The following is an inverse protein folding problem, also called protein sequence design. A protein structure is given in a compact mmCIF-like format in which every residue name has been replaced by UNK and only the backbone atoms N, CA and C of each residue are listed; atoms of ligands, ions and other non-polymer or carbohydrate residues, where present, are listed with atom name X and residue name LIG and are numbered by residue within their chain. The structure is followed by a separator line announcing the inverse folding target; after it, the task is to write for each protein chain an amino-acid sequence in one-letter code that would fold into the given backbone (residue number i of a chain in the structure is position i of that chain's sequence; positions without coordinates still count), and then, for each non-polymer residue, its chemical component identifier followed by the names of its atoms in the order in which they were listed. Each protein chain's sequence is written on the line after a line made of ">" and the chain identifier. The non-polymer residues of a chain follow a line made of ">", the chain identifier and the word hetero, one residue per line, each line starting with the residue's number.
data_IF_573509099322
#
_entry.id   IF_573509099322
#
_cell.length_a   1.000
_cell.length_b   1.000
_cell.length_c   1.000
_cell.angle_alpha   90.00
_cell.angle_beta   90.00
_cell.angle_gamma   90.00
#
_symmetry.space_group_name_H-M   'P 1'
#
loop_
_entity.id
_entity.type
_entity.pdbx_description
1 polymer ?
2 non-polymer ?
3 water ?
#
# COMPACT_ATOMS: atom_id res chain seq x y z
N UNK A 76 8.61 5.19 26.03
CA UNK A 76 8.64 6.56 25.45
C UNK A 76 9.31 6.57 24.06
N UNK A 77 8.90 7.51 23.20
CA UNK A 77 9.41 7.67 21.82
C UNK A 77 10.86 8.21 21.74
N UNK A 78 11.41 8.67 22.87
CA UNK A 78 12.84 8.98 23.00
C UNK A 78 13.74 7.77 22.68
N UNK A 79 13.16 6.56 22.67
CA UNK A 79 13.83 5.33 22.23
C UNK A 79 14.50 5.46 20.85
N UNK A 80 13.84 6.18 19.95
CA UNK A 80 14.32 6.38 18.60
C UNK A 80 14.24 7.86 18.19
N UNK A 81 14.61 8.73 19.13
CA UNK A 81 14.66 10.17 18.87
C UNK A 81 15.50 10.41 17.62
N UNK A 82 15.01 11.26 16.75
CA UNK A 82 15.67 11.53 15.48
C UNK A 82 15.26 10.62 14.34
N UNK A 83 14.59 9.51 14.66
CA UNK A 83 14.11 8.57 13.63
C UNK A 83 12.57 8.54 13.47
N UNK A 84 11.90 9.63 13.87
CA UNK A 84 10.44 9.74 13.75
C UNK A 84 9.99 9.80 12.28
N UNK A 85 10.93 10.01 11.36
CA UNK A 85 10.66 9.99 9.94
C UNK A 85 10.56 8.55 9.42
N UNK A 86 11.04 7.60 10.22
CA UNK A 86 11.11 6.20 9.82
C UNK A 86 10.07 5.39 10.56
N UNK A 87 10.07 5.56 11.87
CA UNK A 87 9.19 4.81 12.73
C UNK A 87 7.91 5.57 12.94
N UNK A 88 6.80 4.91 12.64
CA UNK A 88 5.49 5.39 13.02
C UNK A 88 5.22 5.04 14.47
N UNK A 89 4.36 5.85 15.08
CA UNK A 89 3.85 5.64 16.42
C UNK A 89 3.31 4.21 16.60
N UNK A 90 3.80 3.50 17.62
CA UNK A 90 3.45 2.08 17.79
C UNK A 90 2.20 1.82 18.62
N UNK A 91 1.40 2.86 18.86
CA UNK A 91 0.06 2.67 19.43
C UNK A 91 -0.80 1.89 18.44
N UNK A 92 -0.54 2.08 17.15
CA UNK A 92 -1.30 1.45 16.05
C UNK A 92 -0.33 0.74 15.12
N UNK A 93 -0.25 -0.57 15.21
CA UNK A 93 0.67 -1.35 14.39
C UNK A 93 -0.06 -2.14 13.30
N UNK A 94 0.21 -1.79 12.04
CA UNK A 94 -0.29 -2.52 10.87
C UNK A 94 0.50 -2.16 9.60
N UNK A 95 0.38 -2.99 8.54
CA UNK A 95 1.15 -2.80 7.31
C UNK A 95 0.77 -1.58 6.50
N UNK A 96 -0.51 -1.21 6.54
CA UNK A 96 -1.03 -0.02 5.82
C UNK A 96 -0.69 0.02 4.34
N UNK A 97 -0.97 -1.06 3.63
CA UNK A 97 -0.65 -1.18 2.19
C UNK A 97 0.87 -1.12 1.89
N UNK A 98 1.68 -1.39 2.92
CA UNK A 98 3.13 -1.48 2.75
C UNK A 98 3.64 -2.75 3.42
N UNK A 99 4.88 -3.13 3.14
CA UNK A 99 5.48 -4.22 3.90
C UNK A 99 5.66 -3.73 5.35
N UNK A 100 5.66 -4.64 6.31
CA UNK A 100 5.77 -4.21 7.69
C UNK A 100 7.14 -4.56 8.23
N UNK A 101 7.73 -3.60 8.95
CA UNK A 101 9.00 -3.84 9.64
C UNK A 101 8.82 -3.56 11.13
N UNK A 102 9.06 -4.60 11.92
CA UNK A 102 8.98 -4.52 13.37
C UNK A 102 10.36 -4.64 13.99
N UNK A 103 10.79 -3.63 14.74
CA UNK A 103 12.07 -3.70 15.43
C UNK A 103 11.79 -3.80 16.94
N UNK A 104 12.24 -4.89 17.56
CA UNK A 104 12.20 -5.03 19.03
C UNK A 104 13.56 -4.70 19.60
N UNK A 105 13.62 -3.65 20.41
CA UNK A 105 14.86 -3.25 21.07
C UNK A 105 14.68 -3.02 22.56
N UNK A 106 15.74 -2.54 23.22
CA UNK A 106 15.66 -2.16 24.62
C UNK A 106 16.74 -1.14 25.01
N UNK A 107 16.55 -0.49 26.16
CA UNK A 107 17.56 0.42 26.71
C UNK A 107 18.90 -0.29 26.94
N UNK A 108 20.00 0.41 26.66
CA UNK A 108 21.35 -0.05 27.01
C UNK A 108 21.93 -1.20 26.19
N UNK A 109 21.25 -1.59 25.12
CA UNK A 109 21.76 -2.67 24.28
C UNK A 109 22.64 -2.02 23.21
N UNK A 110 23.94 -2.36 23.20
CA UNK A 110 24.83 -1.73 22.23
C UNK A 110 24.48 -2.07 20.76
N UNK A 111 23.88 -3.22 20.53
CA UNK A 111 23.46 -3.58 19.18
C UNK A 111 22.27 -2.77 18.70
N UNK A 112 21.28 -2.54 19.58
CA UNK A 112 20.20 -1.62 19.24
C UNK A 112 20.71 -0.23 18.93
N UNK A 113 21.75 0.20 19.65
CA UNK A 113 22.31 1.53 19.42
C UNK A 113 23.05 1.63 18.08
N UNK A 114 23.80 0.60 17.72
CA UNK A 114 24.45 0.55 16.40
C UNK A 114 23.42 0.47 15.26
N UNK A 115 22.39 -0.34 15.46
CA UNK A 115 21.35 -0.48 14.45
C UNK A 115 20.73 0.89 14.15
N UNK A 116 20.43 1.65 15.18
CA UNK A 116 19.81 2.95 14.96
C UNK A 116 20.72 3.99 14.30
N UNK A 117 22.03 3.91 14.53
CA UNK A 117 23.00 4.78 13.84
C UNK A 117 23.06 4.50 12.34
N UNK A 118 22.97 3.22 11.98
CA UNK A 118 22.89 2.83 10.60
C UNK A 118 21.63 3.40 9.98
N UNK A 119 20.46 3.24 10.62
CA UNK A 119 19.23 3.85 10.10
C UNK A 119 19.38 5.36 9.93
N UNK A 120 20.09 6.00 10.87
CA UNK A 120 20.28 7.44 10.82
C UNK A 120 21.20 7.88 9.69
N UNK A 121 22.34 7.20 9.56
CA UNK A 121 23.49 7.64 8.79
C UNK A 121 23.68 6.99 7.38
N UNK A 122 22.92 5.93 7.07
CA UNK A 122 23.02 5.32 5.74
C UNK A 122 21.78 5.66 4.95
N UNK A 123 21.91 6.68 4.10
CA UNK A 123 20.80 7.28 3.37
C UNK A 123 20.04 6.30 2.47
N UNK A 124 20.77 5.41 1.81
CA UNK A 124 20.15 4.41 0.97
C UNK A 124 19.22 3.55 1.84
N UNK A 125 19.68 3.23 3.05
CA UNK A 125 18.88 2.42 3.97
C UNK A 125 17.64 3.17 4.47
N UNK A 126 17.87 4.38 4.97
CA UNK A 126 16.84 5.22 5.52
C UNK A 126 15.74 5.46 4.45
N UNK A 127 16.14 5.94 3.26
CA UNK A 127 15.22 6.12 2.12
C UNK A 127 14.45 4.86 1.75
N UNK A 128 15.14 3.73 1.66
CA UNK A 128 14.46 2.50 1.28
C UNK A 128 13.38 2.09 2.26
N UNK A 129 13.71 2.15 3.56
CA UNK A 129 12.73 1.83 4.60
C UNK A 129 11.51 2.74 4.46
N UNK A 130 11.76 4.05 4.42
CA UNK A 130 10.70 5.04 4.23
C UNK A 130 9.89 4.83 2.95
N UNK A 131 10.53 4.42 1.85
CA UNK A 131 9.80 4.09 0.61
C UNK A 131 8.90 2.86 0.68
N UNK A 132 9.34 1.80 1.36
CA UNK A 132 8.74 0.49 1.22
C UNK A 132 8.01 -0.10 2.41
N UNK A 133 8.23 0.43 3.61
CA UNK A 133 7.78 -0.25 4.84
C UNK A 133 7.02 0.63 5.83
N UNK A 134 6.01 0.06 6.48
CA UNK A 134 5.50 0.64 7.71
C UNK A 134 6.36 0.08 8.85
N UNK A 135 7.17 0.94 9.47
CA UNK A 135 8.19 0.56 10.46
C UNK A 135 7.82 1.04 11.83
N UNK A 136 7.98 0.14 12.80
CA UNK A 136 7.64 0.39 14.20
C UNK A 136 8.82 -0.03 15.07
N UNK A 137 9.07 0.74 16.13
CA UNK A 137 10.14 0.46 17.08
C UNK A 137 9.54 0.18 18.45
N UNK A 138 9.67 -1.05 18.91
CA UNK A 138 9.08 -1.49 20.16
C UNK A 138 10.21 -1.69 21.21
N UNK A 139 10.24 -0.79 22.18
CA UNK A 139 11.15 -0.85 23.29
C UNK A 139 10.60 -1.72 24.45
N UNK A 140 11.11 -2.94 24.58
CA UNK A 140 10.67 -3.84 25.64
C UNK A 140 11.18 -3.47 27.06
N UNK A 141 11.87 -2.34 27.19
CA UNK A 141 12.17 -1.78 28.51
C UNK A 141 10.93 -1.20 29.16
N UNK A 142 9.90 -0.99 28.37
CA UNK A 142 8.64 -0.40 28.85
C UNK A 142 7.45 -1.26 28.43
N UNK A 143 6.28 -0.93 28.94
CA UNK A 143 5.09 -1.69 28.67
C UNK A 143 3.96 -0.77 28.25
N UNK A 144 3.69 -0.74 26.96
CA UNK A 144 2.63 0.09 26.39
C UNK A 144 1.56 -0.85 25.94
N UNK A 145 0.45 -0.29 25.48
CA UNK A 145 -0.55 -1.10 24.77
C UNK A 145 -0.47 -0.82 23.27
N UNK A 146 -0.72 -1.84 22.46
CA UNK A 146 -0.65 -1.69 21.01
C UNK A 146 -1.86 -2.23 20.35
N UNK A 147 -2.46 -1.43 19.47
CA UNK A 147 -3.49 -1.95 18.56
C UNK A 147 -2.76 -2.61 17.39
N UNK A 148 -2.83 -3.93 17.32
CA UNK A 148 -2.11 -4.71 16.35
C UNK A 148 -3.10 -5.25 15.31
N UNK A 149 -3.02 -4.71 14.10
CA UNK A 149 -3.97 -5.02 13.05
C UNK A 149 -3.26 -5.74 11.90
N UNK A 150 -3.64 -6.99 11.67
CA UNK A 150 -3.11 -7.77 10.55
C UNK A 150 -4.20 -8.59 9.85
N UNK A 151 -3.88 -9.05 8.65
CA UNK A 151 -4.73 -9.92 7.90
C UNK A 151 -5.25 -9.44 6.57
N UNK A 152 -5.93 -10.34 5.90
CA UNK A 152 -6.43 -10.17 4.54
C UNK A 152 -7.47 -9.09 4.40
N UNK A 153 -7.62 -8.62 3.18
CA UNK A 153 -8.44 -7.49 2.88
C UNK A 153 -9.82 -7.84 3.32
N UNK A 154 -10.25 -9.03 2.97
CA UNK A 154 -11.53 -9.48 3.44
C UNK A 154 -11.63 -9.73 4.92
N UNK A 155 -10.63 -10.32 5.54
CA UNK A 155 -10.73 -10.46 6.98
C UNK A 155 -9.52 -10.11 7.87
N UNK A 156 -9.60 -9.01 8.59
CA UNK A 156 -8.49 -8.61 9.38
C UNK A 156 -8.88 -8.44 10.82
N UNK A 157 -7.92 -8.72 11.68
CA UNK A 157 -8.07 -8.82 13.12
C UNK A 157 -7.32 -7.67 13.75
N UNK A 158 -7.96 -6.90 14.60
CA UNK A 158 -7.28 -5.85 15.33
C UNK A 158 -7.38 -6.15 16.78
N UNK A 159 -6.24 -6.34 17.41
CA UNK A 159 -6.21 -6.78 18.77
C UNK A 159 -5.42 -5.81 19.58
N UNK A 160 -5.90 -5.44 20.74
CA UNK A 160 -5.16 -4.55 21.59
C UNK A 160 -4.32 -5.37 22.52
N UNK A 161 -3.02 -5.22 22.43
CA UNK A 161 -2.11 -6.03 23.24
C UNK A 161 -0.94 -5.27 23.81
N UNK A 162 -0.34 -5.85 24.86
CA UNK A 162 0.76 -5.20 25.55
C UNK A 162 2.08 -5.48 24.85
N UNK A 163 3.10 -4.70 25.20
CA UNK A 163 4.46 -4.89 24.70
C UNK A 163 4.89 -6.34 24.91
N UNK A 164 4.63 -6.87 26.10
CA UNK A 164 5.03 -8.24 26.44
C UNK A 164 4.30 -9.28 25.57
N UNK A 165 2.99 -9.11 25.41
CA UNK A 165 2.21 -9.98 24.53
C UNK A 165 2.68 -9.93 23.06
N UNK A 166 3.01 -8.72 22.57
CA UNK A 166 3.54 -8.55 21.21
C UNK A 166 4.87 -9.22 21.02
N UNK A 167 5.80 -9.01 21.96
CA UNK A 167 7.11 -9.62 21.88
C UNK A 167 6.95 -11.13 21.89
N UNK A 168 6.04 -11.62 22.73
CA UNK A 168 5.79 -13.04 22.91
C UNK A 168 5.31 -13.71 21.62
N UNK A 169 4.32 -13.14 20.93
CA UNK A 169 3.85 -13.70 19.65
C UNK A 169 4.97 -13.80 18.60
N UNK A 170 6.05 -13.03 18.77
CA UNK A 170 7.18 -13.15 17.87
C UNK A 170 8.35 -13.85 18.52
N UNK A 171 8.11 -14.41 19.72
CA UNK A 171 9.16 -15.13 20.47
C UNK A 171 10.47 -14.35 20.54
N UNK A 172 10.40 -13.09 20.97
CA UNK A 172 11.60 -12.24 21.02
C UNK A 172 12.46 -12.70 22.20
N UNK A 173 13.74 -12.93 21.98
CA UNK A 173 14.62 -13.36 23.09
C UNK A 173 15.97 -12.71 23.09
N UNK A 174 16.30 -12.01 22.01
CA UNK A 174 17.48 -11.17 21.97
C UNK A 174 17.15 -9.86 21.25
N UNK A 175 18.05 -8.89 21.32
CA UNK A 175 17.80 -7.60 20.71
C UNK A 175 19.01 -7.15 19.90
N UNK A 176 18.77 -6.40 18.80
CA UNK A 176 17.42 -6.14 18.27
C UNK A 176 16.90 -7.34 17.48
N UNK A 177 15.62 -7.66 17.62
CA UNK A 177 14.98 -8.64 16.75
C UNK A 177 14.21 -7.86 15.70
N UNK A 178 14.43 -8.21 14.43
CA UNK A 178 13.77 -7.54 13.29
C UNK A 178 12.79 -8.50 12.60
N UNK A 179 11.54 -8.07 12.51
CA UNK A 179 10.54 -8.86 11.82
C UNK A 179 10.06 -8.14 10.54
N UNK A 180 10.15 -8.85 9.43
CA UNK A 180 9.69 -8.37 8.14
C UNK A 180 8.47 -9.17 7.73
N UNK A 181 7.40 -8.46 7.37
CA UNK A 181 6.13 -9.10 7.02
C UNK A 181 5.55 -8.49 5.75
N UNK A 182 4.61 -9.22 5.15
CA UNK A 182 3.97 -8.81 3.93
C UNK A 182 2.84 -7.82 4.20
N UNK A 183 2.18 -7.36 3.14
CA UNK A 183 1.16 -6.33 3.25
C UNK A 183 -0.07 -6.74 4.07
N UNK A 184 -0.21 -8.04 4.34
CA UNK A 184 -1.27 -8.58 5.21
C UNK A 184 -0.75 -8.97 6.61
N UNK A 185 0.53 -8.68 6.88
CA UNK A 185 1.09 -8.93 8.19
C UNK A 185 1.48 -10.36 8.43
N UNK A 186 1.61 -11.12 7.35
CA UNK A 186 2.12 -12.47 7.41
C UNK A 186 3.64 -12.38 7.43
N UNK A 187 4.28 -13.07 8.38
CA UNK A 187 5.73 -13.01 8.55
C UNK A 187 6.46 -13.64 7.37
N UNK A 188 7.40 -12.91 6.82
CA UNK A 188 8.21 -13.44 5.78
C UNK A 188 9.54 -13.87 6.33
N UNK A 189 10.18 -13.01 7.08
CA UNK A 189 11.50 -13.31 7.59
C UNK A 189 11.80 -12.65 8.93
N UNK A 190 12.59 -13.30 9.75
CA UNK A 190 12.97 -12.79 11.03
C UNK A 190 14.46 -12.77 11.24
N UNK A 191 15.01 -11.65 11.67
CA UNK A 191 16.40 -11.57 12.04
C UNK A 191 16.49 -11.26 13.50
N UNK A 192 17.30 -12.01 14.23
CA UNK A 192 17.37 -11.90 15.69
C UNK A 192 18.50 -11.02 16.21
N UNK A 193 19.28 -10.42 15.33
CA UNK A 193 20.47 -9.74 15.73
C UNK A 193 20.74 -8.56 14.85
N UNK A 194 21.70 -7.76 15.23
CA UNK A 194 22.15 -6.68 14.40
C UNK A 194 22.82 -7.24 13.17
N UNK A 195 22.56 -6.65 12.03
CA UNK A 195 23.28 -6.92 10.81
C UNK A 195 23.81 -5.65 10.24
N UNK A 196 25.04 -5.63 9.78
CA UNK A 196 25.56 -4.41 9.15
C UNK A 196 24.70 -3.95 7.96
N UNK A 197 24.80 -2.67 7.62
CA UNK A 197 23.84 -2.01 6.75
C UNK A 197 23.81 -2.54 5.32
N UNK A 198 24.99 -2.82 4.75
CA UNK A 198 25.08 -3.43 3.42
C UNK A 198 24.21 -4.69 3.33
N UNK A 199 24.38 -5.61 4.28
CA UNK A 199 23.65 -6.88 4.25
C UNK A 199 22.17 -6.63 4.59
N UNK A 200 21.94 -5.71 5.52
CA UNK A 200 20.60 -5.48 6.02
C UNK A 200 19.70 -4.88 4.93
N UNK A 201 20.26 -3.94 4.20
CA UNK A 201 19.62 -3.37 3.03
C UNK A 201 19.27 -4.42 1.97
N UNK A 202 20.13 -5.42 1.79
CA UNK A 202 19.83 -6.48 0.82
C UNK A 202 18.64 -7.32 1.27
N UNK A 203 18.53 -7.53 2.58
CA UNK A 203 17.38 -8.24 3.13
C UNK A 203 16.07 -7.47 2.88
N UNK A 204 16.10 -6.16 3.03
CA UNK A 204 14.92 -5.33 2.85
C UNK A 204 14.49 -5.28 1.38
N UNK A 205 15.48 -5.20 0.49
CA UNK A 205 15.23 -5.23 -0.94
C UNK A 205 14.59 -6.52 -1.43
N UNK A 206 15.21 -7.64 -1.09
CA UNK A 206 14.66 -8.98 -1.34
C UNK A 206 13.16 -9.02 -1.02
N UNK A 207 12.80 -8.53 0.17
CA UNK A 207 11.39 -8.45 0.59
C UNK A 207 10.64 -7.36 -0.18
N UNK A 208 11.17 -6.14 -0.15
CA UNK A 208 10.45 -4.95 -0.63
C UNK A 208 10.19 -4.94 -2.13
N UNK A 209 11.12 -5.52 -2.89
CA UNK A 209 10.97 -5.68 -4.35
C UNK A 209 10.18 -6.97 -4.69
N UNK A 210 9.92 -7.79 -3.67
CA UNK A 210 9.05 -8.94 -3.86
C UNK A 210 9.72 -10.21 -4.34
N UNK A 211 11.05 -10.25 -4.28
CA UNK A 211 11.81 -11.40 -4.75
C UNK A 211 11.56 -12.65 -3.92
N UNK A 212 11.11 -12.49 -2.68
CA UNK A 212 10.77 -13.61 -1.81
C UNK A 212 9.65 -14.46 -2.42
N UNK A 213 8.82 -13.84 -3.29
CA UNK A 213 7.68 -14.53 -3.90
C UNK A 213 8.10 -15.67 -4.84
N UNK A 214 9.24 -15.48 -5.51
CA UNK A 214 9.79 -16.45 -6.46
C UNK A 214 10.53 -17.59 -5.74
N UNK A 215 9.97 -18.06 -4.64
CA UNK A 215 10.59 -19.15 -3.88
C UNK A 215 9.59 -20.30 -3.69
N UNK A 216 10.09 -21.46 -3.28
CA UNK A 216 9.24 -22.66 -3.13
C UNK A 216 8.98 -23.07 -1.68
N UNK A 217 9.92 -22.77 -0.78
CA UNK A 217 9.72 -22.97 0.66
C UNK A 217 10.73 -22.17 1.50
N UNK A 218 10.75 -22.42 2.81
CA UNK A 218 11.66 -21.75 3.74
C UNK A 218 13.12 -22.06 3.46
N UNK A 219 13.39 -23.27 3.00
CA UNK A 219 14.73 -23.70 2.64
C UNK A 219 15.20 -22.97 1.38
N UNK A 220 14.28 -22.76 0.45
CA UNK A 220 14.57 -22.12 -0.83
C UNK A 220 14.75 -20.59 -0.68
N UNK A 221 13.83 -19.97 0.06
CA UNK A 221 13.88 -18.54 0.35
C UNK A 221 15.21 -18.17 1.01
N UNK A 222 15.61 -18.97 2.00
CA UNK A 222 16.88 -18.80 2.72
C UNK A 222 18.11 -18.94 1.82
N UNK A 223 18.07 -19.87 0.88
CA UNK A 223 19.21 -20.02 -0.02
C UNK A 223 19.26 -18.82 -0.97
N UNK A 224 18.11 -18.47 -1.51
CA UNK A 224 18.00 -17.32 -2.41
C UNK A 224 18.33 -15.99 -1.71
N UNK A 225 17.95 -15.85 -0.44
CA UNK A 225 18.32 -14.68 0.36
C UNK A 225 19.83 -14.61 0.56
N UNK A 226 20.42 -15.73 0.98
CA UNK A 226 21.86 -15.76 1.26
C UNK A 226 22.66 -15.48 -0.01
N UNK A 227 22.16 -15.94 -1.15
CA UNK A 227 22.76 -15.64 -2.46
C UNK A 227 22.69 -14.16 -2.78
N UNK A 228 21.51 -13.57 -2.58
CA UNK A 228 21.28 -12.16 -2.87
C UNK A 228 22.11 -11.18 -1.99
N UNK A 229 22.31 -11.53 -0.74
CA UNK A 229 23.15 -10.77 0.14
C UNK A 229 24.57 -10.79 -0.31
N UNK A 230 25.06 -11.92 -0.75
CA UNK A 230 26.41 -12.03 -1.22
C UNK A 230 26.64 -11.20 -2.45
N UNK A 231 25.68 -11.19 -3.34
CA UNK A 231 25.76 -10.40 -4.53
C UNK A 231 25.81 -8.93 -4.20
N UNK A 232 25.00 -8.49 -3.28
CA UNK A 232 24.98 -7.05 -2.94
C UNK A 232 26.25 -6.62 -2.20
N UNK A 233 26.81 -7.55 -1.45
CA UNK A 233 28.11 -7.40 -0.81
C UNK A 233 29.22 -7.14 -1.82
N UNK A 234 29.26 -7.96 -2.88
CA UNK A 234 30.24 -7.79 -3.96
C UNK A 234 30.07 -6.44 -4.61
N UNK A 235 28.82 -5.98 -4.63
CA UNK A 235 28.48 -4.75 -5.33
C UNK A 235 29.01 -3.48 -4.66
N UNK A 236 29.35 -3.56 -3.38
CA UNK A 236 29.92 -2.42 -2.67
C UNK A 236 31.45 -2.50 -2.66
N UNK A 237 32.05 -2.45 -3.86
CA UNK A 237 33.51 -2.40 -4.02
C UNK A 237 33.91 -1.39 -5.08
N UNK B 76 -12.47 16.52 3.92
CA UNK B 76 -12.55 15.62 5.10
C UNK B 76 -12.84 14.17 4.72
N UNK B 77 -12.53 13.25 5.65
CA UNK B 77 -12.81 11.82 5.51
C UNK B 77 -14.31 11.50 5.46
N UNK B 78 -15.12 12.38 6.07
CA UNK B 78 -16.60 12.34 6.01
C UNK B 78 -17.20 12.12 4.59
N UNK B 79 -16.49 12.54 3.53
CA UNK B 79 -16.94 12.36 2.13
C UNK B 79 -17.34 10.91 1.76
N UNK B 80 -16.63 9.93 2.31
CA UNK B 80 -16.93 8.52 2.03
C UNK B 80 -17.03 7.62 3.27
N UNK B 81 -17.58 8.17 4.36
CA UNK B 81 -17.77 7.42 5.59
C UNK B 81 -18.49 6.12 5.31
N UNK B 82 -17.97 5.04 5.90
CA UNK B 82 -18.52 3.69 5.67
C UNK B 82 -17.89 2.95 4.50
N UNK B 83 -17.10 3.66 3.69
CA UNK B 83 -16.37 3.05 2.57
C UNK B 83 -14.85 3.10 2.74
N UNK B 84 -14.39 3.20 3.99
CA UNK B 84 -12.94 3.22 4.30
C UNK B 84 -12.29 1.87 3.99
N UNK B 85 -13.10 0.86 3.70
CA UNK B 85 -12.59 -0.43 3.28
C UNK B 85 -12.15 -0.42 1.80
N UNK B 86 -12.76 0.46 1.02
CA UNK B 86 -12.57 0.53 -0.43
C UNK B 86 -11.52 1.59 -0.76
N UNK B 87 -11.60 2.72 -0.08
CA UNK B 87 -10.82 3.91 -0.45
C UNK B 87 -9.64 4.07 0.51
N UNK B 88 -8.45 4.27 -0.05
CA UNK B 88 -7.26 4.58 0.75
C UNK B 88 -7.18 6.08 0.94
N UNK B 89 -6.47 6.50 1.98
CA UNK B 89 -6.23 7.91 2.30
C UNK B 89 -5.58 8.64 1.11
N UNK B 90 -6.22 9.72 0.66
CA UNK B 90 -5.77 10.39 -0.58
C UNK B 90 -4.61 11.36 -0.36
N UNK B 91 -4.08 11.40 0.86
CA UNK B 91 -2.85 12.14 1.10
C UNK B 91 -1.69 11.54 0.27
N UNK B 92 -1.79 10.26 -0.08
CA UNK B 92 -0.83 9.54 -0.93
C UNK B 92 -1.51 8.75 -2.04
N UNK B 93 -1.44 9.26 -3.26
CA UNK B 93 -2.05 8.60 -4.39
C UNK B 93 -0.99 7.88 -5.24
N UNK B 94 -1.30 6.63 -5.57
CA UNK B 94 -0.43 5.76 -6.39
C UNK B 94 -1.12 4.42 -6.66
N UNK B 95 -0.76 3.77 -7.78
CA UNK B 95 -1.38 2.47 -8.15
C UNK B 95 -1.05 1.36 -7.18
N UNK B 96 0.08 1.52 -6.49
CA UNK B 96 0.56 0.56 -5.49
C UNK B 96 0.42 -0.91 -5.90
N UNK B 97 0.97 -1.26 -7.07
CA UNK B 97 1.00 -2.66 -7.59
C UNK B 97 -0.33 -3.20 -8.10
N UNK B 98 -1.35 -2.34 -8.06
CA UNK B 98 -2.65 -2.68 -8.54
C UNK B 98 -3.02 -1.71 -9.66
N UNK B 99 -4.19 -1.88 -10.25
CA UNK B 99 -4.74 -0.82 -11.07
C UNK B 99 -5.20 0.29 -10.14
N UNK B 100 -5.25 1.51 -10.65
CA UNK B 100 -5.69 2.66 -9.86
C UNK B 100 -7.10 3.08 -10.27
N UNK B 101 -7.92 3.36 -9.26
CA UNK B 101 -9.23 3.96 -9.47
C UNK B 101 -9.27 5.29 -8.71
N UNK B 102 -9.38 6.39 -9.45
CA UNK B 102 -9.57 7.71 -8.88
C UNK B 102 -11.02 8.15 -9.08
N UNK B 103 -11.71 8.55 -8.01
CA UNK B 103 -13.07 9.11 -8.11
C UNK B 103 -13.04 10.58 -7.69
N UNK B 104 -13.43 11.48 -8.60
CA UNK B 104 -13.60 12.89 -8.28
C UNK B 104 -15.08 13.17 -8.02
N UNK B 105 -15.39 13.57 -6.79
CA UNK B 105 -16.78 13.90 -6.41
C UNK B 105 -16.83 15.26 -5.75
N UNK B 106 -18.00 15.62 -5.25
CA UNK B 106 -18.18 16.86 -4.46
C UNK B 106 -19.42 16.79 -3.57
N UNK B 107 -19.47 17.66 -2.55
CA UNK B 107 -20.66 17.78 -1.71
C UNK B 107 -21.97 18.05 -2.48
N UNK B 108 -23.05 17.44 -2.04
CA UNK B 108 -24.38 17.65 -2.60
C UNK B 108 -24.57 17.36 -4.08
N UNK B 109 -23.83 16.38 -4.59
CA UNK B 109 -24.03 15.91 -5.97
C UNK B 109 -24.82 14.60 -5.89
N UNK B 110 -26.02 14.58 -6.45
CA UNK B 110 -26.89 13.41 -6.31
C UNK B 110 -26.36 12.20 -7.09
N UNK B 111 -25.54 12.44 -8.12
CA UNK B 111 -24.89 11.35 -8.86
C UNK B 111 -23.76 10.72 -8.02
N UNK B 112 -23.01 11.55 -7.31
CA UNK B 112 -22.03 11.09 -6.33
C UNK B 112 -22.67 10.28 -5.24
N UNK B 113 -23.74 10.81 -4.65
CA UNK B 113 -24.46 10.09 -3.60
C UNK B 113 -24.88 8.69 -4.07
N UNK B 114 -25.43 8.61 -5.29
CA UNK B 114 -25.93 7.33 -5.86
C UNK B 114 -24.79 6.31 -6.13
N UNK B 115 -23.72 6.80 -6.73
CA UNK B 115 -22.47 6.06 -6.89
C UNK B 115 -21.97 5.46 -5.57
N UNK B 116 -21.82 6.26 -4.53
CA UNK B 116 -21.46 5.74 -3.20
C UNK B 116 -22.44 4.69 -2.63
N UNK B 117 -23.72 4.85 -2.87
CA UNK B 117 -24.65 3.78 -2.48
C UNK B 117 -24.42 2.45 -3.25
N UNK B 118 -24.05 2.54 -4.53
CA UNK B 118 -23.66 1.36 -5.33
C UNK B 118 -22.46 0.65 -4.73
N UNK B 119 -21.38 1.40 -4.44
CA UNK B 119 -20.19 0.82 -3.81
C UNK B 119 -20.52 0.12 -2.50
N UNK B 120 -21.47 0.69 -1.76
CA UNK B 120 -21.83 0.16 -0.46
C UNK B 120 -22.63 -1.12 -0.58
N UNK B 121 -23.63 -1.06 -1.45
CA UNK B 121 -24.67 -2.07 -1.45
C UNK B 121 -24.48 -3.25 -2.44
N UNK B 122 -23.70 -3.08 -3.51
CA UNK B 122 -23.44 -4.17 -4.45
C UNK B 122 -22.14 -4.87 -4.08
N UNK B 123 -22.30 -5.99 -3.40
CA UNK B 123 -21.19 -6.75 -2.84
C UNK B 123 -20.17 -7.16 -3.92
N UNK B 124 -20.66 -7.59 -5.08
CA UNK B 124 -19.75 -8.04 -6.16
C UNK B 124 -18.87 -6.88 -6.65
N UNK B 125 -19.49 -5.72 -6.84
CA UNK B 125 -18.75 -4.52 -7.21
C UNK B 125 -17.75 -4.14 -6.12
N UNK B 126 -18.19 -4.22 -4.88
CA UNK B 126 -17.41 -3.80 -3.73
C UNK B 126 -16.18 -4.71 -3.54
N UNK B 127 -16.38 -6.02 -3.64
CA UNK B 127 -15.33 -7.06 -3.56
C UNK B 127 -14.31 -6.91 -4.68
N UNK B 128 -14.82 -6.65 -5.88
CA UNK B 128 -13.97 -6.54 -7.04
C UNK B 128 -12.97 -5.40 -6.98
N UNK B 129 -13.47 -4.24 -6.59
CA UNK B 129 -12.62 -3.08 -6.42
C UNK B 129 -11.53 -3.36 -5.39
N UNK B 130 -11.90 -3.92 -4.24
CA UNK B 130 -10.92 -4.24 -3.18
C UNK B 130 -9.87 -5.30 -3.61
N UNK B 131 -10.28 -6.21 -4.47
CA UNK B 131 -9.39 -7.21 -5.04
C UNK B 131 -8.37 -6.54 -5.95
N UNK B 132 -8.87 -5.79 -6.92
CA UNK B 132 -8.04 -5.42 -8.05
C UNK B 132 -7.53 -4.01 -8.06
N UNK B 133 -8.11 -3.14 -7.25
CA UNK B 133 -7.81 -1.71 -7.39
C UNK B 133 -7.32 -1.03 -6.13
N UNK B 134 -6.39 -0.10 -6.33
CA UNK B 134 -6.08 0.96 -5.35
C UNK B 134 -7.06 2.10 -5.70
N UNK B 135 -7.98 2.40 -4.77
CA UNK B 135 -9.09 3.32 -5.05
C UNK B 135 -9.00 4.54 -4.13
N UNK B 136 -9.26 5.73 -4.68
CA UNK B 136 -9.16 6.99 -3.95
C UNK B 136 -10.38 7.83 -4.26
N UNK B 137 -10.89 8.52 -3.25
CA UNK B 137 -12.00 9.46 -3.44
C UNK B 137 -11.48 10.86 -3.19
N UNK B 138 -11.56 11.71 -4.20
CA UNK B 138 -11.08 13.08 -4.07
C UNK B 138 -12.27 14.03 -4.15
N UNK B 139 -12.48 14.77 -3.08
CA UNK B 139 -13.64 15.65 -2.96
C UNK B 139 -13.24 17.06 -3.35
N UNK B 140 -13.76 17.51 -4.50
CA UNK B 140 -13.41 18.85 -4.99
C UNK B 140 -14.13 19.99 -4.26
N UNK B 141 -14.89 19.68 -3.20
CA UNK B 141 -15.46 20.72 -2.34
C UNK B 141 -14.41 21.29 -1.39
N UNK B 142 -13.31 20.57 -1.24
CA UNK B 142 -12.22 20.96 -0.36
C UNK B 142 -10.91 21.06 -1.13
N UNK B 143 -9.87 21.56 -0.47
CA UNK B 143 -8.56 21.65 -1.10
C UNK B 143 -7.52 21.06 -0.19
N UNK B 144 -6.98 19.92 -0.60
CA UNK B 144 -5.97 19.21 0.20
C UNK B 144 -4.66 19.08 -0.57
N UNK B 145 -3.62 18.61 0.11
CA UNK B 145 -2.36 18.28 -0.55
C UNK B 145 -2.28 16.78 -0.76
N UNK B 146 -2.06 16.39 -2.02
CA UNK B 146 -1.91 14.99 -2.39
C UNK B 146 -0.54 14.70 -2.93
N UNK B 147 0.16 13.74 -2.33
CA UNK B 147 1.40 13.23 -2.91
C UNK B 147 1.07 12.24 -4.04
N UNK B 148 1.28 12.63 -5.28
CA UNK B 148 0.89 11.83 -6.41
C UNK B 148 2.10 11.14 -7.01
N UNK B 149 2.05 9.82 -7.07
CA UNK B 149 3.18 9.01 -7.48
C UNK B 149 2.87 8.04 -8.61
N UNK B 150 3.58 8.21 -9.70
CA UNK B 150 3.24 7.54 -10.92
C UNK B 150 4.49 7.23 -11.73
N UNK B 151 4.37 6.26 -12.61
CA UNK B 151 5.46 5.86 -13.47
C UNK B 151 5.91 4.43 -13.41
N UNK B 152 6.84 4.08 -14.29
CA UNK B 152 7.42 2.75 -14.44
C UNK B 152 8.32 2.43 -13.28
N UNK B 153 8.55 1.14 -13.07
CA UNK B 153 9.31 0.71 -11.90
C UNK B 153 10.70 1.30 -11.83
N UNK B 154 11.06 1.70 -10.63
CA UNK B 154 12.29 2.39 -10.38
C UNK B 154 12.20 3.77 -10.97
N UNK B 155 11.20 4.00 -11.79
CA UNK B 155 11.11 5.24 -12.52
C UNK B 155 9.94 6.09 -12.10
N UNK B 156 9.50 5.83 -10.89
CA UNK B 156 8.42 6.56 -10.28
C UNK B 156 8.80 7.99 -9.91
N UNK B 157 7.84 8.87 -10.04
CA UNK B 157 7.99 10.26 -9.65
C UNK B 157 6.87 10.67 -8.71
N UNK B 158 7.22 11.38 -7.64
CA UNK B 158 6.24 11.79 -6.67
C UNK B 158 6.11 13.28 -6.62
N UNK B 159 4.92 13.79 -6.89
CA UNK B 159 4.68 15.20 -6.77
C UNK B 159 3.50 15.54 -5.90
N UNK B 160 3.76 16.46 -4.99
CA UNK B 160 2.82 17.03 -4.03
C UNK B 160 1.97 18.01 -4.81
N UNK B 161 0.65 17.82 -4.79
CA UNK B 161 -0.26 18.69 -5.53
C UNK B 161 -1.65 18.84 -4.91
N UNK B 162 -2.27 19.99 -5.19
CA UNK B 162 -3.53 20.35 -4.61
C UNK B 162 -4.69 19.61 -5.32
N UNK B 163 -5.82 19.53 -4.65
CA UNK B 163 -7.03 18.96 -5.25
C UNK B 163 -7.33 19.55 -6.63
N UNK B 164 -7.19 20.87 -6.76
CA UNK B 164 -7.45 21.57 -8.02
C UNK B 164 -6.46 21.17 -9.11
N UNK B 165 -5.17 21.11 -8.75
CA UNK B 165 -4.13 20.65 -9.66
C UNK B 165 -4.42 19.21 -10.13
N UNK B 166 -4.72 18.32 -9.18
CA UNK B 166 -5.02 16.95 -9.53
C UNK B 166 -6.24 16.86 -10.42
N UNK B 167 -7.29 17.61 -10.08
CA UNK B 167 -8.52 17.65 -10.88
C UNK B 167 -8.25 18.15 -12.30
N UNK B 168 -7.39 19.15 -12.44
CA UNK B 168 -7.09 19.74 -13.74
C UNK B 168 -6.28 18.78 -14.62
N UNK B 169 -5.25 18.15 -14.04
CA UNK B 169 -4.53 17.06 -14.72
C UNK B 169 -5.44 16.08 -15.45
N UNK B 170 -6.55 15.71 -14.81
CA UNK B 170 -7.49 14.78 -15.41
C UNK B 170 -8.65 15.48 -16.06
N UNK B 171 -8.56 16.81 -16.17
CA UNK B 171 -9.59 17.65 -16.82
C UNK B 171 -10.99 17.38 -16.26
N UNK B 172 -11.12 17.34 -14.94
CA UNK B 172 -12.40 17.02 -14.32
C UNK B 172 -13.44 18.14 -14.54
N UNK B 173 -14.57 17.78 -15.15
CA UNK B 173 -15.64 18.74 -15.38
C UNK B 173 -16.78 18.40 -14.46
N UNK B 174 -17.55 17.38 -14.82
CA UNK B 174 -18.69 16.97 -14.02
C UNK B 174 -18.32 15.93 -12.95
N UNK B 175 -19.31 15.54 -12.15
CA UNK B 175 -19.11 14.59 -11.07
C UNK B 175 -20.22 13.52 -11.12
N UNK B 176 -19.89 12.27 -10.72
CA UNK B 176 -18.52 11.85 -10.42
C UNK B 176 -17.73 11.61 -11.70
N UNK B 177 -16.43 11.88 -11.65
CA UNK B 177 -15.52 11.50 -12.71
C UNK B 177 -14.64 10.38 -12.20
N UNK B 178 -14.75 9.23 -12.88
CA UNK B 178 -13.96 8.04 -12.53
C UNK B 178 -12.76 7.85 -13.47
N UNK B 179 -11.55 7.81 -12.90
CA UNK B 179 -10.37 7.55 -13.69
C UNK B 179 -9.79 6.16 -13.39
N UNK B 180 -9.72 5.33 -14.44
CA UNK B 180 -9.12 4.00 -14.37
C UNK B 180 -7.71 3.96 -15.00
N UNK B 181 -6.72 3.53 -14.22
CA UNK B 181 -5.32 3.53 -14.68
C UNK B 181 -4.61 2.22 -14.39
N UNK B 182 -3.50 1.99 -15.10
CA UNK B 182 -2.70 0.79 -14.88
C UNK B 182 -1.67 0.98 -13.77
N UNK B 183 -0.88 -0.07 -13.53
CA UNK B 183 0.02 -0.08 -12.38
C UNK B 183 1.21 0.88 -12.52
N UNK B 184 1.43 1.42 -13.72
CA UNK B 184 2.46 2.47 -13.88
C UNK B 184 1.82 3.84 -13.68
N UNK B 185 0.50 3.85 -13.54
CA UNK B 185 -0.22 5.09 -13.40
C UNK B 185 -0.61 5.68 -14.73
N UNK B 186 -0.45 4.90 -15.80
CA UNK B 186 -0.90 5.35 -17.11
C UNK B 186 -2.41 5.16 -17.21
N UNK B 187 -3.09 6.17 -17.73
CA UNK B 187 -4.55 6.19 -17.88
C UNK B 187 -5.03 5.21 -18.91
N UNK B 188 -6.04 4.42 -18.56
CA UNK B 188 -6.64 3.46 -19.48
C UNK B 188 -7.97 4.01 -19.96
N UNK B 189 -8.86 4.33 -19.04
CA UNK B 189 -10.18 4.74 -19.44
C UNK B 189 -10.74 5.76 -18.44
N UNK B 190 -11.65 6.62 -18.92
CA UNK B 190 -12.16 7.72 -18.11
C UNK B 190 -13.67 7.87 -18.27
N UNK B 191 -14.38 7.78 -17.14
CA UNK B 191 -15.84 7.85 -17.10
C UNK B 191 -16.31 9.20 -16.55
N UNK B 192 -16.92 10.05 -17.41
CA UNK B 192 -17.28 11.45 -17.09
C UNK B 192 -18.56 11.66 -16.27
N UNK B 193 -19.23 10.59 -15.86
CA UNK B 193 -20.43 10.68 -15.05
C UNK B 193 -20.75 9.36 -14.38
N UNK B 194 -21.86 9.31 -13.66
CA UNK B 194 -22.36 8.09 -13.04
C UNK B 194 -22.65 7.00 -14.07
N UNK B 195 -22.44 5.74 -13.68
CA UNK B 195 -22.81 4.57 -14.47
C UNK B 195 -23.47 3.54 -13.55
N UNK B 196 -24.61 2.94 -13.95
CA UNK B 196 -25.22 1.93 -13.08
C UNK B 196 -24.24 0.80 -12.77
N UNK B 197 -24.44 0.07 -11.66
CA UNK B 197 -23.43 -0.86 -11.14
C UNK B 197 -23.07 -2.00 -12.09
N UNK B 198 -24.06 -2.49 -12.83
CA UNK B 198 -23.84 -3.61 -13.75
C UNK B 198 -22.85 -3.25 -14.84
N UNK B 199 -23.13 -2.13 -15.53
CA UNK B 199 -22.25 -1.58 -16.55
C UNK B 199 -20.92 -1.25 -15.94
N UNK B 200 -20.94 -0.64 -14.76
CA UNK B 200 -19.71 -0.18 -14.14
C UNK B 200 -18.82 -1.34 -13.68
N UNK B 201 -19.45 -2.41 -13.23
CA UNK B 201 -18.72 -3.61 -12.88
C UNK B 201 -18.05 -4.20 -14.12
N UNK B 202 -18.80 -4.23 -15.22
CA UNK B 202 -18.27 -4.67 -16.54
C UNK B 202 -17.00 -3.92 -16.93
N UNK B 203 -17.03 -2.61 -16.76
CA UNK B 203 -15.88 -1.79 -17.09
C UNK B 203 -14.69 -2.19 -16.25
N UNK B 204 -14.90 -2.39 -14.96
CA UNK B 204 -13.79 -2.70 -14.07
C UNK B 204 -13.21 -4.07 -14.39
N UNK B 205 -14.10 -5.00 -14.69
CA UNK B 205 -13.70 -6.33 -15.13
C UNK B 205 -12.91 -6.31 -16.46
N UNK B 206 -13.31 -5.44 -17.37
CA UNK B 206 -12.63 -5.35 -18.65
C UNK B 206 -11.16 -4.98 -18.41
N UNK B 207 -10.91 -4.10 -17.45
CA UNK B 207 -9.57 -3.72 -17.04
C UNK B 207 -8.93 -4.78 -16.14
N UNK B 208 -9.70 -5.27 -15.17
CA UNK B 208 -9.16 -6.16 -14.15
C UNK B 208 -8.69 -7.49 -14.72
N UNK B 209 -9.44 -8.00 -15.69
CA UNK B 209 -9.10 -9.26 -16.36
C UNK B 209 -8.10 -9.07 -17.53
N UNK B 210 -7.82 -7.83 -17.91
CA UNK B 210 -6.77 -7.55 -18.88
C UNK B 210 -7.19 -7.49 -20.33
N UNK B 211 -8.50 -7.53 -20.60
CA UNK B 211 -8.99 -7.40 -21.97
C UNK B 211 -8.62 -6.07 -22.63
N UNK B 212 -8.24 -5.07 -21.84
CA UNK B 212 -7.82 -3.79 -22.42
C UNK B 212 -6.49 -3.91 -23.18
N UNK B 213 -5.68 -4.91 -22.83
CA UNK B 213 -4.40 -5.15 -23.50
C UNK B 213 -4.55 -5.54 -24.99
N UNK B 214 -5.53 -6.39 -25.30
CA UNK B 214 -5.77 -6.87 -26.67
C UNK B 214 -6.60 -5.88 -27.50
N UNK B 215 -6.01 -4.73 -27.82
CA UNK B 215 -6.72 -3.65 -28.47
C UNK B 215 -5.88 -3.07 -29.61
N UNK B 216 -6.51 -2.91 -30.78
CA UNK B 216 -5.87 -2.26 -31.93
C UNK B 216 -5.66 -0.76 -31.71
N UNK B 217 -6.76 -0.04 -31.47
CA UNK B 217 -6.72 1.39 -31.15
C UNK B 217 -7.93 1.77 -30.28
N UNK B 218 -8.04 3.03 -29.88
CA UNK B 218 -9.14 3.46 -29.00
C UNK B 218 -10.54 3.49 -29.66
N UNK B 219 -10.65 3.01 -30.89
CA UNK B 219 -11.94 2.77 -31.51
C UNK B 219 -12.30 1.28 -31.38
N UNK B 220 -11.27 0.44 -31.37
CA UNK B 220 -11.42 -0.98 -31.14
C UNK B 220 -11.66 -1.28 -29.63
N UNK B 221 -11.12 -0.44 -28.76
CA UNK B 221 -11.38 -0.56 -27.34
C UNK B 221 -12.83 -0.31 -27.00
N UNK B 222 -13.41 0.69 -27.62
CA UNK B 222 -14.83 1.02 -27.45
C UNK B 222 -15.71 -0.15 -27.87
N UNK B 223 -15.46 -0.65 -29.07
CA UNK B 223 -16.23 -1.74 -29.64
C UNK B 223 -16.15 -2.96 -28.71
N UNK B 224 -14.93 -3.27 -28.25
CA UNK B 224 -14.69 -4.40 -27.35
C UNK B 224 -15.37 -4.20 -25.97
N UNK B 225 -15.07 -3.07 -25.31
CA UNK B 225 -15.73 -2.71 -24.06
C UNK B 225 -17.26 -2.78 -24.14
N UNK B 226 -17.83 -2.24 -25.22
CA UNK B 226 -19.30 -2.29 -25.43
C UNK B 226 -19.81 -3.71 -25.52
N UNK B 227 -19.02 -4.59 -26.13
CA UNK B 227 -19.39 -6.00 -26.25
C UNK B 227 -19.38 -6.68 -24.90
N UNK B 228 -18.38 -6.34 -24.07
CA UNK B 228 -18.24 -6.94 -22.76
C UNK B 228 -19.34 -6.45 -21.82
N UNK B 229 -19.68 -5.18 -21.93
CA UNK B 229 -20.86 -4.62 -21.25
C UNK B 229 -22.15 -5.32 -21.68
N UNK B 230 -22.34 -5.54 -22.99
CA UNK B 230 -23.52 -6.28 -23.45
C UNK B 230 -23.59 -7.65 -22.80
N UNK B 231 -22.45 -8.34 -22.74
CA UNK B 231 -22.39 -9.67 -22.16
C UNK B 231 -22.92 -9.66 -20.73
N UNK B 232 -22.29 -8.87 -19.85
CA UNK B 232 -22.69 -8.75 -18.44
C UNK B 232 -24.15 -8.26 -18.28
N UNK B 233 -24.55 -7.28 -19.08
CA UNK B 233 -25.94 -6.78 -19.10
C UNK B 233 -26.93 -7.93 -19.35
N UNK B 234 -26.75 -8.66 -20.45
CA UNK B 234 -27.71 -9.68 -20.86
C UNK B 234 -27.76 -10.87 -19.91
N UNK B 235 -26.74 -10.99 -19.06
CA UNK B 235 -26.62 -12.12 -18.14
C UNK B 235 -27.71 -12.16 -17.03
N UNK B 236 -28.42 -11.04 -16.87
CA UNK B 236 -29.54 -10.97 -15.90
C UNK B 236 -30.70 -10.11 -16.41
X LIG C 1 22.87 -12.44 12.49
X LIG C 1 23.15 -12.12 13.87
X LIG C 1 24.57 -11.57 14.00
X LIG C 1 24.88 -11.19 15.35
X LIG C 1 25.10 -9.78 15.49
X LIG C 1 24.99 -9.30 16.93
X LIG C 1 23.67 -9.38 17.46
X LIG C 1 23.72 -10.06 18.73
X LIG C 1 22.63 -9.57 19.68
X LIG C 1 23.05 -9.81 21.04
X LIG C 1 22.42 -8.92 21.97
X LIG C 1 22.00 -9.64 23.25
X LIG C 1 20.56 -9.66 23.34
#
# INVERSE_FOLDING_TARGET
>A
MGSSHHHHHHSSGLVPRGSHMFSLSYVSKKFLSVLLLISLFLSACKSNNKDKLDENLLSSGSQSSKELNDERDNIDKKSYAGLEDVFSDNKSISPNDKYMLLVFGRNGCSYCERFKKDLKNVKELRDYIKEHFSAYYVNISYSKEHDFKVGDKNNEKEIKMSTEELAQIYAVQSTPTIVLSDKTGKTIYELPGYMPSTQFLAVLEFIGDGKYQDTKDDEDLTKKLKAYIKYKTNLSKSKSN
>B
MGSSHHHHHHSSGLVPRGSHMFSLSYVSKKFLSVLLLISLFLSACKSNNKDKLDENLLSSGSQSSKELNDERDNIDKKSYAGLEDVFSDNKSISPNDKYMLLVFGRNGCSYCERFKKDLKNVKELRDYIKEHFSAYYVNISYSKEHDFKVGDKNNEKEIKMSTEELAQIYAVQSTPTIVLSDKTGKTIYELPGYMPSTQFLAVLEFIGDGKYQDTKDDEDLTKKLKAYIKYKTNLSKSKSN
>C hetero
1 PG4 O1 C1 C2 O2 C3 C4 O3 C5 C6 O4 C7 C8 O5
#
